data_IF_607349234362
#
_entry.id   IF_607349234362
#
_cell.length_a   1.000
_cell.length_b   1.000
_cell.length_c   1.000
_cell.angle_alpha   90.00
_cell.angle_beta   90.00
_cell.angle_gamma   90.00
#
_symmetry.space_group_name_H-M   'P 1'
#
loop_
_entity.id
_entity.type
_entity.pdbx_description
1 polymer ?
#
# COMPACT_ATOMS: atom_id res chain seq x y z
N UNK A 1 27.25 -8.33 3.91
CA UNK A 1 28.52 -8.66 3.11
C UNK A 1 27.85 -9.08 1.92
N UNK A 2 27.10 -9.93 1.61
CA UNK A 2 26.02 -10.36 0.57
C UNK A 2 25.32 -9.65 -0.74
N UNK A 3 24.49 -8.27 -0.05
CA UNK A 3 23.52 -7.26 -0.13
C UNK A 3 23.96 -6.21 -1.44
N UNK A 4 25.25 -6.45 -1.13
CA UNK A 4 26.10 -4.98 -2.25
C UNK A 4 26.07 -6.14 -3.90
N UNK A 5 26.30 -7.27 -4.16
CA UNK A 5 26.62 -7.80 -5.06
C UNK A 5 25.40 -8.41 -6.11
N UNK A 6 24.15 -8.30 -5.05
CA UNK A 6 22.92 -8.71 -5.72
C UNK A 6 22.12 -7.50 -6.53
N UNK A 7 22.75 -6.40 -6.56
CA UNK A 7 21.69 -4.87 -6.98
C UNK A 7 23.07 -4.67 -7.68
N UNK A 8 24.28 -5.07 -8.10
CA UNK A 8 25.04 -4.97 -9.12
C UNK A 8 24.71 -5.28 -10.40
N UNK A 9 24.15 -6.80 -10.28
CA UNK A 9 23.79 -7.68 -11.27
C UNK A 9 22.92 -7.56 -11.82
N UNK A 10 21.64 -6.91 -11.42
CA UNK A 10 20.97 -6.41 -11.62
C UNK A 10 20.46 -5.05 -12.60
N UNK A 11 21.80 -3.82 -11.80
CA UNK A 11 21.86 -2.96 -12.72
C UNK A 11 22.73 -3.37 -13.96
N UNK A 12 23.10 -4.12 -13.91
CA UNK A 12 24.30 -4.39 -14.84
C UNK A 12 23.47 -5.28 -15.76
N UNK A 13 22.34 -6.28 -15.84
CA UNK A 13 21.76 -7.10 -16.63
C UNK A 13 20.59 -6.31 -17.16
N UNK A 14 20.19 -4.97 -16.94
CA UNK A 14 19.05 -3.81 -16.95
C UNK A 14 20.01 -2.64 -17.99
N UNK A 15 20.98 -2.44 -17.66
CA UNK A 15 21.92 -1.41 -18.85
C UNK A 15 22.48 -2.32 -20.12
N UNK A 16 22.15 -3.61 -19.88
CA UNK A 16 22.55 -4.61 -21.41
C UNK A 16 21.24 -4.33 -22.29
N UNK A 17 19.69 -4.74 -21.51
CA UNK A 17 18.96 -4.90 -22.45
C UNK A 17 18.13 -3.37 -23.05
N UNK A 18 19.14 -1.86 -23.07
CA UNK A 18 18.52 -1.06 -23.75
C UNK A 18 17.48 -0.41 -22.94
N UNK A 19 17.20 -0.83 -21.81
CA UNK A 19 16.02 0.70 -20.66
C UNK A 19 16.94 1.46 -20.44
N UNK A 20 16.11 2.46 -20.80
CA UNK A 20 16.73 4.12 -20.21
C UNK A 20 17.36 4.16 -18.70
N UNK A 21 17.84 4.86 -18.71
CA UNK A 21 18.55 5.44 -17.31
C UNK A 21 17.72 5.69 -16.53
N UNK A 22 16.46 6.11 -16.94
CA UNK A 22 15.09 6.82 -15.85
C UNK A 22 14.40 5.57 -15.68
N UNK A 23 14.48 4.30 -16.43
CA UNK A 23 13.63 3.14 -15.86
C UNK A 23 14.55 2.59 -15.03
N UNK A 24 15.75 2.49 -14.95
CA UNK A 24 16.40 1.79 -13.92
C UNK A 24 16.41 2.91 -12.79
N UNK A 25 16.76 3.85 -12.61
CA UNK A 25 16.64 4.44 -11.31
C UNK A 25 15.30 4.28 -10.54
N UNK A 26 14.19 4.57 -11.68
CA UNK A 26 12.97 4.20 -11.27
C UNK A 26 12.83 2.99 -10.26
N UNK A 27 13.12 1.92 -10.96
CA UNK A 27 13.71 -0.04 -10.59
C UNK A 27 14.21 0.30 -9.15
N UNK A 28 15.12 1.14 -9.44
CA UNK A 28 16.16 0.90 -8.68
C UNK A 28 15.63 1.05 -6.88
N UNK A 29 14.61 2.98 -7.18
CA UNK A 29 14.26 3.39 -6.08
C UNK A 29 13.00 2.54 -5.70
N UNK A 30 12.47 1.82 -6.22
CA UNK A 30 10.90 0.51 -6.58
C UNK A 30 11.96 -0.99 -5.56
N UNK A 31 12.69 -0.77 -5.67
CA UNK A 31 13.77 -1.73 -5.22
C UNK A 31 14.31 -2.25 -3.97
N UNK A 32 14.48 -0.46 -3.78
CA UNK A 32 15.12 0.25 -2.62
C UNK A 32 13.89 0.28 -1.30
N UNK A 33 12.86 0.83 -2.40
CA UNK A 33 11.96 0.84 -1.41
C UNK A 33 10.94 -0.49 -0.77
N UNK A 34 11.52 -1.38 -1.10
CA UNK A 34 11.31 -3.13 -1.08
C UNK A 34 11.96 -3.08 -0.10
N UNK A 35 13.01 -3.32 0.06
CA UNK A 35 14.61 -3.86 0.89
C UNK A 35 14.06 -3.03 2.33
N UNK A 36 14.01 -1.38 1.90
CA UNK A 36 13.94 -1.18 2.88
C UNK A 36 12.71 -0.56 3.93
N UNK A 37 11.43 -1.05 3.22
CA UNK A 37 10.65 -0.78 4.14
C UNK A 37 10.07 -2.62 4.25
N UNK A 38 9.99 -3.14 5.02
CA UNK A 38 9.72 -3.71 5.96
C UNK A 38 8.51 -3.09 6.78
N UNK A 39 7.90 -1.77 6.34
CA UNK A 39 6.74 -1.41 6.68
C UNK A 39 5.25 -1.55 6.69
N UNK A 40 5.08 -2.45 8.15
CA UNK A 40 3.72 -2.81 8.04
C UNK A 40 2.30 -2.21 7.76
N UNK A 41 2.63 -0.43 8.02
CA UNK A 41 1.53 0.32 7.91
C UNK A 41 1.46 1.50 7.11
N UNK A 42 0.59 2.07 6.39
CA UNK A 42 1.01 3.02 5.92
C UNK A 42 -0.40 3.95 6.56
N UNK A 43 -0.49 5.07 6.73
CA UNK A 43 -0.66 6.76 7.14
C UNK A 43 -2.33 6.51 6.04
N UNK A 44 -3.23 5.82 6.41
CA UNK A 44 -4.25 7.39 5.84
C UNK A 44 -4.86 8.00 5.97
N UNK A 45 -5.28 8.91 5.42
CA UNK A 45 -5.63 10.63 5.44
C UNK A 45 -7.15 10.44 4.77
N UNK A 46 -8.12 10.75 4.94
CA UNK A 46 -9.61 10.70 4.78
C UNK A 46 -10.26 11.41 5.31
N UNK A 47 -10.71 11.99 4.50
CA UNK A 47 -11.53 13.80 4.30
C UNK A 47 -12.99 13.45 5.16
N UNK A 48 -13.76 14.11 5.79
CA UNK A 48 -14.79 14.43 6.66
C UNK A 48 -15.75 15.13 5.13
N UNK A 49 -17.06 15.43 5.93
CA UNK A 49 -17.47 16.34 5.01
C UNK A 49 -17.63 18.01 5.27
N UNK A 50 -17.25 18.04 6.68
CA UNK A 50 -16.92 19.48 7.17
C UNK A 50 -15.86 19.98 6.84
N UNK A 51 -14.75 18.94 5.84
CA UNK A 51 -13.42 19.84 5.40
C UNK A 51 -12.36 19.37 6.41
N UNK A 52 -13.01 18.59 7.60
CA UNK A 52 -11.71 17.87 8.56
C UNK A 52 -11.63 16.55 7.77
N UNK A 53 -10.07 16.03 8.69
CA UNK A 53 -9.19 14.68 7.96
C UNK A 53 -9.19 13.85 9.28
N UNK A 54 -8.96 12.75 9.25
CA UNK A 54 -8.96 11.52 10.12
C UNK A 54 -7.65 10.69 9.43
N UNK A 55 -6.75 10.85 10.19
CA UNK A 55 -5.62 9.49 10.11
C UNK A 55 -5.74 8.46 10.41
N UNK A 56 -5.19 7.27 9.59
CA UNK A 56 -5.31 6.31 10.47
C UNK A 56 -4.22 5.09 10.03
N UNK A 57 -3.75 4.68 10.93
CA UNK A 57 -2.41 3.74 10.45
C UNK A 57 -3.06 2.50 9.81
N UNK A 58 -3.56 1.93 8.57
CA UNK A 58 -4.09 0.77 7.95
C UNK A 58 -2.46 -0.13 7.55
N UNK A 59 -3.18 -1.09 7.79
CA UNK A 59 -2.45 -2.29 6.76
C UNK A 59 -2.23 -2.26 5.10
N UNK A 60 -1.63 -2.75 4.56
CA UNK A 60 -1.59 -2.57 3.13
C UNK A 60 -0.66 -3.62 2.22
N UNK A 61 -0.76 -4.12 1.30
CA UNK A 61 -0.45 -4.29 0.12
C UNK A 61 -0.45 -4.06 -1.32
N UNK A 62 1.07 -4.41 -1.84
CA UNK A 62 1.55 -3.93 -3.41
C UNK A 62 1.21 -4.96 -3.99
N UNK A 63 0.24 -5.26 -5.39
CA UNK A 63 0.52 -5.77 -5.93
C UNK A 63 0.46 -5.38 -7.61
N UNK A 64 1.23 -5.67 -8.70
CA UNK A 64 1.38 -4.72 -9.60
C UNK A 64 1.74 -3.10 -9.87
N UNK A 65 2.44 -2.66 -8.49
CA UNK A 65 2.44 -1.40 -8.39
C UNK A 65 1.20 -0.55 -7.96
N UNK A 66 0.73 -0.97 -7.47
CA UNK A 66 -1.14 -0.81 -6.45
C UNK A 66 -1.44 -0.98 -5.56
N UNK A 67 -1.05 0.23 -4.61
CA UNK A 67 -1.34 -0.15 -3.26
C UNK A 67 -2.93 -0.27 -2.72
N UNK A 68 -3.36 -1.23 -2.21
CA UNK A 68 -4.06 -2.03 -1.75
C UNK A 68 -4.99 -2.18 0.36
N UNK A 69 -5.47 -1.51 0.40
CA UNK A 69 -6.06 -1.82 2.07
C UNK A 69 -7.48 -2.42 2.02
N UNK A 70 -7.11 -3.64 3.15
CA UNK A 70 -8.22 -4.23 3.26
C UNK A 70 -8.83 -3.96 4.39
N UNK A 71 -10.00 -3.37 4.52
CA UNK A 71 -10.87 -3.12 6.35
C UNK A 71 -12.12 -3.03 6.28
N UNK A 72 -13.02 -3.21 7.84
CA UNK A 72 -14.06 -3.62 7.49
C UNK A 72 -15.20 -2.86 7.29
N UNK A 73 -16.44 -3.43 6.36
CA UNK A 73 -17.27 -2.34 5.75
C UNK A 73 -18.05 -0.91 7.23
N UNK A 74 -17.70 -0.97 8.27
CA UNK A 74 -18.62 -0.48 9.32
C UNK A 74 -17.45 0.59 9.93
N UNK A 75 -16.73 0.51 9.24
CA UNK A 75 -15.31 1.56 9.93
C UNK A 75 -15.91 3.06 9.05
N UNK A 76 -15.33 3.93 10.31
CA UNK A 76 -15.47 5.02 10.08
C UNK A 76 -14.92 5.97 8.75
N UNK A 77 -13.67 5.04 8.46
CA UNK A 77 -12.67 5.12 6.90
C UNK A 77 -13.47 5.01 5.91
N UNK A 78 -14.52 4.08 6.11
CA UNK A 78 -15.65 3.70 4.67
C UNK A 78 -16.15 4.61 4.22
N UNK A 79 -17.03 4.98 5.89
CA UNK A 79 -17.86 6.09 5.68
C UNK A 79 -17.64 7.78 4.73
N UNK A 80 -16.52 7.71 4.67
CA UNK A 80 -15.93 8.89 4.17
C UNK A 80 -15.21 8.64 3.32
N UNK A 81 -14.35 7.47 2.91
CA UNK A 81 -14.30 7.27 1.50
C UNK A 81 -15.24 7.22 0.64
N UNK A 82 -16.51 7.17 1.19
CA UNK A 82 -18.09 6.69 0.06
C UNK A 82 -18.54 8.14 -0.18
N UNK A 83 -17.42 9.26 0.80
CA UNK A 83 -18.10 10.54 -0.03
C UNK A 83 -17.29 11.38 -0.26
N UNK A 84 -15.95 11.28 0.06
CA UNK A 84 -14.58 11.61 -0.98
C UNK A 84 -13.93 10.44 -1.16
N UNK A 85 -13.67 10.03 -2.00
CA UNK A 85 -12.31 8.80 -2.78
C UNK A 85 -11.25 9.63 -2.58
N UNK A 86 -10.98 10.69 -2.74
CA UNK A 86 -9.34 11.32 -2.35
C UNK A 86 -8.79 11.23 -0.95
N UNK A 87 -7.60 10.70 -1.17
CA UNK A 87 -7.08 10.70 -0.01
C UNK A 87 -5.48 11.09 0.09
N UNK A 88 -4.79 11.29 1.15
CA UNK A 88 -3.39 11.18 1.36
C UNK A 88 -2.94 9.91 1.74
N UNK A 89 -1.16 9.51 1.87
CA UNK A 89 -1.02 8.59 2.25
C UNK A 89 0.37 8.80 2.45
N UNK A 90 0.99 8.71 3.28
CA UNK A 90 2.19 7.95 3.67
C UNK A 90 2.93 6.66 4.46
N UNK A 91 3.92 6.97 4.12
CA UNK A 91 4.87 5.29 4.65
C UNK A 91 4.92 5.60 6.57
N UNK A 92 4.47 5.18 7.63
CA UNK A 92 4.51 5.70 8.61
C UNK A 92 5.11 4.07 9.18
N UNK A 93 5.94 4.51 10.41
CA UNK A 93 6.63 3.27 11.49
C UNK A 93 5.71 3.74 12.66
N UNK A 94 5.65 2.84 13.52
CA UNK A 94 4.89 2.30 14.07
C UNK A 94 4.83 3.50 15.45
N UNK A 95 5.94 4.40 15.41
CA UNK A 95 6.16 5.78 15.96
C UNK A 95 5.58 6.82 15.41
N UNK A 96 5.42 6.85 13.81
CA UNK A 96 4.71 7.93 13.86
C UNK A 96 4.64 9.01 12.57
N UNK A 97 6.47 9.04 12.59
CA UNK A 97 6.55 10.69 11.95
C UNK A 97 6.07 10.23 10.58
N UNK A 98 5.32 10.72 9.36
CA UNK A 98 5.28 10.86 8.45
C UNK A 98 6.32 11.76 7.55
N UNK A 99 6.95 11.57 6.67
CA UNK A 99 8.11 11.87 6.15
C UNK A 99 7.69 12.66 4.45
N UNK A 100 6.72 12.22 3.96
CA UNK A 100 6.00 12.75 2.72
C UNK A 100 4.80 12.17 2.38
N UNK A 101 4.07 13.07 2.26
CA UNK A 101 2.46 12.84 2.24
C UNK A 101 1.98 12.39 0.37
N UNK A 102 1.62 11.50 -0.18
CA UNK A 102 1.26 11.43 -1.99
C UNK A 102 0.02 11.82 -1.95
N UNK A 103 -0.56 12.24 -2.87
CA UNK A 103 -1.87 12.14 -3.18
C UNK A 103 -2.62 11.00 -3.79
N UNK A 104 -3.02 10.33 -3.63
CA UNK A 104 -4.13 9.29 -4.18
C UNK A 104 -6.14 9.29 -4.82
N UNK A 105 -6.20 8.30 -4.92
CA UNK A 105 -7.86 8.58 -5.46
C UNK A 105 -8.04 7.03 -5.00
N UNK A 106 -9.11 6.55 -3.98
CA UNK A 106 -9.72 5.57 -3.44
C UNK A 106 -10.51 5.06 -4.78
N UNK A 107 -10.66 3.54 -5.38
CA UNK A 107 -11.67 2.77 -5.74
C UNK A 107 -11.63 1.59 -5.08
N UNK A 108 -13.04 1.35 -4.74
CA UNK A 108 -13.21 -0.41 -4.22
C UNK A 108 -12.99 -1.22 -5.30
N UNK A 109 -12.63 -2.48 -4.88
CA UNK A 109 -12.02 -3.68 -5.65
C UNK A 109 -12.97 -4.66 -4.90
N UNK A 110 -13.71 -5.82 -6.37
CA UNK A 110 -14.83 -6.70 -5.72
C UNK A 110 -14.18 -8.13 -6.71
N UNK A 111 -14.82 -9.05 -6.24
CA UNK A 111 -14.52 -9.87 -6.88
C UNK A 111 -13.14 -10.96 -6.56
N UNK A 112 -13.17 -11.77 -7.78
CA UNK A 112 -11.60 -12.18 -7.91
C UNK A 112 -10.18 -11.46 -7.39
N UNK A 113 -9.95 -10.39 -7.46
CA UNK A 113 -9.38 -9.18 -7.40
C UNK A 113 -9.22 -9.20 -5.92
N UNK A 114 -10.08 -9.13 -4.88
CA UNK A 114 -10.78 -8.94 -3.91
C UNK A 114 -9.91 -10.00 -3.09
N UNK A 115 -10.55 -11.10 -3.59
CA UNK A 115 -9.99 -12.31 -2.86
C UNK A 115 -8.51 -12.58 -2.69
N UNK A 116 -7.91 -12.19 -4.33
CA UNK A 116 -6.31 -12.12 -4.42
C UNK A 116 -5.77 -11.09 -3.56
N UNK A 117 -6.64 -10.16 -3.39
CA UNK A 117 -5.67 -8.60 -2.51
C UNK A 117 -5.74 -9.64 -0.76
N UNK A 118 -6.74 -9.78 -0.46
CA UNK A 118 -7.00 -10.52 0.92
C UNK A 118 -6.03 -11.62 1.41
N UNK A 119 -5.69 -12.51 0.03
CA UNK A 119 -4.81 -13.60 0.43
C UNK A 119 -3.49 -13.12 0.30
N UNK A 120 -3.05 -12.03 -0.28
CA UNK A 120 -1.55 -11.17 -0.33
C UNK A 120 -1.40 -11.07 1.33
N UNK A 121 -2.94 -10.03 1.79
CA UNK A 121 -2.51 -9.65 3.34
C UNK A 121 -2.40 -10.65 3.73
N UNK A 122 -3.21 -11.60 4.12
CA UNK A 122 -2.58 -13.04 5.20
C UNK A 122 -1.34 -13.78 4.98
N UNK A 123 -0.89 -13.61 4.01
CA UNK A 123 0.34 -14.43 3.81
C UNK A 123 1.73 -13.24 3.88
N UNK A 124 1.24 -11.54 3.88
CA UNK A 124 2.17 -10.42 4.54
C UNK A 124 2.39 -10.44 6.15
N UNK A 125 1.17 -10.66 6.81
CA UNK A 125 1.14 -10.88 7.86
C UNK A 125 1.11 -11.36 9.02
N UNK A 126 0.88 -12.46 8.18
CA UNK A 126 0.88 -14.16 8.72
C UNK A 126 -0.08 -14.49 9.86
N UNK A 127 0.19 -14.62 10.98
CA UNK A 127 -0.69 -14.82 12.35
C UNK A 127 -1.58 -13.58 12.76
N UNK A 128 -1.00 -12.48 12.87
CA UNK A 128 -1.74 -11.16 12.86
C UNK A 128 -2.78 -11.39 12.47
N UNK A 129 -2.87 -11.41 11.33
CA UNK A 129 -3.82 -11.19 9.92
C UNK A 129 -5.11 -12.05 10.15
N UNK A 130 -5.12 -13.25 10.78
CA UNK A 130 -5.83 -14.61 11.34
C UNK A 130 -6.13 -14.39 12.51
N UNK A 131 -5.39 -13.69 13.50
CA UNK A 131 -6.27 -12.89 14.69
C UNK A 131 -7.24 -12.08 14.67
N UNK A 132 -6.88 -10.99 13.21
CA UNK A 132 -8.17 -10.18 12.83
C UNK A 132 -8.66 -10.49 11.59
N UNK A 133 -8.73 -11.40 11.02
CA UNK A 133 -9.84 -12.40 10.43
C UNK A 133 -10.88 -13.33 11.08
N UNK A 134 -11.10 -13.40 12.40
CA UNK A 134 -11.89 -13.42 13.15
C UNK A 134 -13.58 -12.02 12.99
N UNK A 135 -12.88 -11.54 12.27
CA UNK A 135 -14.04 -10.41 11.42
C UNK A 135 -13.78 -10.83 9.94
N UNK A 136 -15.36 -11.93 9.74
CA UNK A 136 -15.79 -12.46 8.60
C UNK A 136 -15.23 -11.83 7.25
N UNK A 137 -14.68 -12.71 6.30
CA UNK A 137 -14.37 -11.76 4.94
C UNK A 137 -15.34 -11.14 4.43
N UNK A 138 -16.76 -11.68 4.51
CA UNK A 138 -18.18 -11.05 4.61
C UNK A 138 -18.16 -9.37 4.57
N UNK A 139 -17.42 -8.76 5.95
CA UNK A 139 -17.28 -7.55 6.62
C UNK A 139 -16.48 -7.24 6.09
N UNK A 140 -15.58 -7.90 5.44
CA UNK A 140 -14.11 -6.91 4.68
C UNK A 140 -14.55 -6.33 3.13
N UNK A 141 -13.91 -5.12 2.99
CA UNK A 141 -13.71 -4.43 2.27
C UNK A 141 -12.12 -4.12 1.59
N UNK A 142 -12.66 -3.98 0.70
CA UNK A 142 -10.75 -4.02 -0.64
C UNK A 142 -10.79 -2.52 -1.35
N UNK A 143 -9.87 -1.58 -0.97
CA UNK A 143 -10.05 -0.56 -1.86
C UNK A 143 -8.44 -0.57 -2.71
N UNK A 144 -8.35 -0.22 -3.72
CA UNK A 144 -7.41 0.28 -4.13
C UNK A 144 -6.79 1.23 -4.38
N UNK A 145 -5.49 1.86 -3.92
CA UNK A 145 -5.26 3.43 -3.95
C UNK A 145 -4.39 3.68 -5.39
N UNK A 146 -5.00 4.83 -6.31
CA UNK A 146 -3.87 4.96 -7.96
C UNK A 146 -3.48 6.42 -6.93
N UNK A 147 -2.28 6.51 -7.28
CA UNK A 147 -1.76 7.80 -7.11
C UNK A 147 -1.95 8.78 -8.09
N UNK A 148 -2.30 9.85 -7.39
CA UNK A 148 -3.21 11.27 -8.73
C UNK A 148 -1.61 12.61 -8.29
N UNK A 149 -1.08 13.00 -9.78
CA UNK A 149 -0.41 14.09 -9.45
C UNK A 149 -1.43 14.96 -9.49
#
# INVERSE_FOLDING_TARGET
MWHHSTINWILWLTLQNGLGKSMVILLTIIIQSFHKNKKKYISLETYKIDGGYVRTPVWFVIDSDVIYVVTQKTTGKVKRLQNNNYVRITSCSFKGEPTEWTKGKVKQVTGEKADNVIMLRKKKYGISARLIDLFSKENSIVFSIEQVN
#
